data_IF_803542885657
#
_entry.id   IF_803542885657
#
_cell.length_a   1.000
_cell.length_b   1.000
_cell.length_c   1.000
_cell.angle_alpha   90.00
_cell.angle_beta   90.00
_cell.angle_gamma   90.00
#
_symmetry.space_group_name_H-M   'P 1'
#
loop_
_entity.id
_entity.type
_entity.pdbx_description
1 polymer ?
#
# COMPACT_ATOMS: atom_id res chain seq x y z
N UNK A 1 0.52 -20.11 7.17
CA UNK A 1 1.32 -19.51 6.21
C UNK A 1 1.97 -21.61 5.41
N UNK A 2 0.98 -21.63 4.84
CA UNK A 2 1.07 -22.95 4.42
C UNK A 2 2.44 -23.38 3.30
N UNK A 3 3.43 -22.35 2.88
CA UNK A 3 4.24 -22.57 2.40
C UNK A 3 5.40 -23.59 3.52
N UNK A 4 5.37 -23.42 4.55
CA UNK A 4 6.10 -23.85 5.54
C UNK A 4 5.72 -24.75 6.45
N UNK A 5 4.58 -25.40 5.83
CA UNK A 5 4.31 -26.40 6.86
C UNK A 5 4.77 -27.30 6.40
N UNK A 6 4.63 -28.03 5.70
CA UNK A 6 5.41 -29.43 4.80
C UNK A 6 6.83 -29.27 5.03
N UNK A 7 7.61 -28.05 5.24
CA UNK A 7 9.06 -28.56 5.47
C UNK A 7 9.83 -28.72 6.52
N UNK A 8 10.53 -29.89 6.49
CA UNK A 8 11.66 -30.57 7.01
C UNK A 8 12.85 -29.14 7.45
N UNK A 9 13.02 -29.06 8.41
CA UNK A 9 14.53 -27.93 8.62
C UNK A 9 15.15 -28.78 9.49
N UNK A 10 16.77 -28.01 9.64
CA UNK A 10 17.58 -28.70 10.55
C UNK A 10 17.24 -27.98 11.82
N UNK A 11 16.89 -27.22 12.23
CA UNK A 11 16.87 -26.38 13.46
C UNK A 11 15.31 -25.63 12.82
N UNK A 12 14.36 -25.90 14.22
CA UNK A 12 13.09 -25.38 14.05
C UNK A 12 12.83 -24.08 13.89
N UNK A 13 13.66 -22.95 14.17
CA UNK A 13 13.18 -21.91 13.99
C UNK A 13 13.49 -21.36 12.13
N UNK A 14 14.19 -22.39 11.49
CA UNK A 14 14.48 -22.21 9.99
C UNK A 14 13.26 -22.43 9.17
N UNK A 15 12.31 -22.67 10.06
CA UNK A 15 10.42 -22.53 9.79
C UNK A 15 10.00 -20.93 9.07
N UNK A 16 10.73 -20.14 10.67
CA UNK A 16 10.35 -18.93 10.53
C UNK A 16 11.68 -17.54 9.39
N UNK A 17 12.63 -18.59 9.75
CA UNK A 17 13.50 -17.78 8.42
C UNK A 17 13.32 -17.94 6.80
N UNK A 18 12.99 -19.02 6.89
CA UNK A 18 13.16 -19.54 5.45
C UNK A 18 11.70 -18.45 4.40
N UNK A 19 11.33 -17.52 5.23
CA UNK A 19 9.99 -16.31 5.05
C UNK A 19 10.36 -15.49 4.92
N UNK A 20 11.72 -14.99 5.81
CA UNK A 20 12.31 -13.32 5.49
C UNK A 20 12.39 -13.01 3.81
N UNK A 21 12.97 -13.96 3.24
CA UNK A 21 12.91 -13.54 1.50
C UNK A 21 11.66 -13.34 0.89
N UNK A 22 10.88 -14.25 1.27
CA UNK A 22 8.45 -14.03 1.14
C UNK A 22 8.58 -12.81 1.45
N UNK A 23 8.70 -12.08 2.56
CA UNK A 23 8.05 -11.40 3.06
C UNK A 23 8.68 -9.86 3.16
N UNK A 24 9.87 -9.92 2.43
CA UNK A 24 11.43 -8.97 1.82
C UNK A 24 11.48 -8.26 3.54
N UNK A 25 11.36 -9.15 4.41
CA UNK A 25 11.89 -8.42 6.02
C UNK A 25 12.79 -8.99 6.26
N UNK A 26 13.98 -8.02 6.98
CA UNK A 26 15.29 -8.54 7.66
C UNK A 26 14.67 -8.69 9.31
N UNK A 27 15.30 -9.97 9.84
CA UNK A 27 15.73 -10.27 11.32
C UNK A 27 16.88 -10.70 11.54
N UNK A 28 17.22 -10.64 13.21
CA UNK A 28 18.91 -11.43 13.31
C UNK A 28 18.11 -12.70 13.61
N UNK A 29 18.88 -13.85 13.29
CA UNK A 29 19.14 -14.71 13.50
C UNK A 29 19.68 -15.38 14.45
N UNK A 30 18.56 -16.30 15.64
CA UNK A 30 19.16 -16.37 16.71
C UNK A 30 18.79 -18.11 16.87
N UNK A 31 19.61 -18.89 16.70
CA UNK A 31 19.75 -20.27 16.55
C UNK A 31 19.05 -20.53 18.45
N UNK A 32 18.28 -21.61 18.36
CA UNK A 32 17.79 -22.13 19.74
C UNK A 32 17.05 -21.38 20.44
N UNK A 33 16.56 -20.43 19.89
CA UNK A 33 15.21 -19.58 20.07
C UNK A 33 13.80 -19.88 20.29
N UNK A 34 14.01 -21.50 19.43
CA UNK A 34 12.46 -22.13 19.22
C UNK A 34 11.72 -21.35 17.74
N UNK A 35 10.99 -22.39 17.00
CA UNK A 35 10.00 -22.00 16.39
C UNK A 35 9.33 -20.95 16.34
N UNK A 36 8.37 -20.84 17.65
CA UNK A 36 7.26 -19.91 17.90
C UNK A 36 7.68 -18.80 18.24
N UNK A 37 8.97 -18.62 18.89
CA UNK A 37 9.93 -17.02 19.52
C UNK A 37 10.24 -16.41 18.03
N UNK A 38 10.86 -17.30 16.82
CA UNK A 38 11.29 -16.98 15.99
C UNK A 38 10.39 -16.55 14.92
N UNK A 39 8.68 -17.24 14.66
CA UNK A 39 7.62 -17.03 14.34
C UNK A 39 6.68 -15.61 14.55
N UNK A 40 6.83 -15.46 16.30
CA UNK A 40 6.65 -14.22 16.98
C UNK A 40 7.62 -12.93 16.27
N UNK A 41 8.88 -13.09 16.28
CA UNK A 41 9.85 -11.84 15.90
C UNK A 41 9.34 -11.85 14.46
N UNK A 42 8.80 -12.95 13.15
CA UNK A 42 9.04 -12.38 11.75
C UNK A 42 7.75 -11.83 11.68
N UNK A 43 6.43 -12.22 12.57
CA UNK A 43 5.22 -11.48 12.75
C UNK A 43 5.28 -9.90 12.81
N UNK A 44 6.03 -9.36 13.44
CA UNK A 44 6.44 -8.37 14.25
C UNK A 44 6.78 -7.37 12.93
N UNK A 45 8.57 -7.70 12.50
CA UNK A 45 8.62 -7.25 11.57
C UNK A 45 7.92 -7.38 10.18
N UNK A 46 7.34 -8.09 9.45
CA UNK A 46 6.20 -8.12 8.59
C UNK A 46 4.84 -6.72 8.93
N UNK A 47 4.40 -6.71 10.46
CA UNK A 47 3.16 -5.70 10.68
C UNK A 47 4.06 -4.80 10.08
N UNK A 48 5.52 -4.56 10.72
CA UNK A 48 6.12 -3.20 10.36
C UNK A 48 6.21 -2.66 8.83
N UNK A 49 6.62 -3.54 8.33
CA UNK A 49 6.97 -3.73 7.06
C UNK A 49 5.38 -3.36 5.99
N UNK A 50 4.13 -3.93 6.53
CA UNK A 50 2.68 -3.34 6.19
C UNK A 50 2.53 -2.29 6.69
N UNK A 51 3.75 -1.69 7.28
CA UNK A 51 2.39 -0.16 8.29
C UNK A 51 3.34 0.53 7.29
N UNK A 52 4.48 0.32 6.56
CA UNK A 52 4.77 1.52 5.79
C UNK A 52 6.11 2.03 6.07
N UNK A 53 7.54 1.69 5.98
CA UNK A 53 8.46 2.59 5.49
C UNK A 53 8.41 2.66 4.41
N UNK A 54 8.22 3.61 3.82
CA UNK A 54 8.24 4.48 2.38
C UNK A 54 9.09 3.57 1.19
N UNK A 55 8.98 2.17 0.95
CA UNK A 55 9.96 1.62 -0.29
C UNK A 55 9.29 2.78 -1.68
N UNK A 56 10.33 3.76 -1.83
CA UNK A 56 9.49 4.74 -2.74
C UNK A 56 8.52 4.75 -3.36
N UNK A 57 8.01 5.56 -2.13
CA UNK A 57 6.65 6.28 -2.06
C UNK A 57 7.07 7.39 -3.53
N UNK A 58 6.52 7.16 -4.96
CA UNK A 58 6.55 7.73 -5.89
C UNK A 58 5.21 8.73 -5.17
N UNK A 59 5.80 9.51 -4.39
CA UNK A 59 4.62 10.96 -4.17
C UNK A 59 4.79 11.69 -5.67
N UNK A 60 4.28 11.78 -6.01
CA UNK A 60 4.18 12.44 -6.87
C UNK A 60 3.37 14.20 -6.43
N UNK A 61 4.23 15.00 -5.93
CA UNK A 61 4.16 16.08 -5.12
C UNK A 61 3.13 17.01 -5.94
N UNK A 62 1.85 16.78 -5.20
CA UNK A 62 0.48 17.80 -5.98
C UNK A 62 1.10 19.25 -5.67
N UNK A 63 1.06 19.34 -7.24
CA UNK A 63 1.52 21.09 -7.19
C UNK A 63 0.55 22.02 -8.30
N UNK A 64 -0.18 22.76 -7.65
CA UNK A 64 -1.13 23.64 -8.42
C UNK A 64 -0.75 24.92 -8.93
N UNK A 65 0.93 24.99 -9.06
CA UNK A 65 1.43 25.97 -9.69
C UNK A 65 0.90 26.05 -11.06
N UNK A 66 0.70 25.58 -11.97
CA UNK A 66 -0.15 25.63 -13.26
C UNK A 66 -1.27 25.88 -13.23
N UNK A 67 -2.26 25.60 -12.29
CA UNK A 67 -3.77 25.14 -12.06
C UNK A 67 -4.34 27.01 -11.59
N UNK A 68 -5.19 27.73 -12.58
CA UNK A 68 -5.71 28.83 -12.88
C UNK A 68 -6.55 28.50 -11.39
N UNK A 69 -6.90 29.84 -10.17
CA UNK A 69 -7.94 29.33 -9.77
C UNK A 69 -8.83 30.10 -10.45
N UNK A 70 -10.19 29.44 -10.02
CA UNK A 70 -11.78 29.19 -10.81
C UNK A 70 -12.43 30.41 -9.41
N UNK A 71 -12.54 31.82 -10.09
CA UNK A 71 -13.16 32.49 -8.90
C UNK A 71 -15.18 32.20 -8.67
N UNK A 72 -15.40 31.75 -10.05
CA UNK A 72 -16.71 31.15 -10.44
C UNK A 72 -16.96 29.86 -10.47
N UNK A 73 -16.83 29.16 -9.50
CA UNK A 73 -16.84 28.00 -10.18
C UNK A 73 -18.11 27.45 -9.39
N UNK A 74 -18.99 26.83 -10.21
CA UNK A 74 -20.10 26.07 -9.83
C UNK A 74 -19.99 24.38 -9.87
N UNK A 75 -20.21 24.23 -8.50
CA UNK A 75 -20.36 22.93 -8.02
C UNK A 75 -21.18 21.92 -9.12
N UNK A 76 -20.77 20.52 -9.33
CA UNK A 76 -21.52 19.53 -9.78
C UNK A 76 -21.33 18.50 -8.51
N UNK A 77 -21.85 18.65 -7.73
CA UNK A 77 -21.95 18.21 -6.68
C UNK A 77 -22.50 16.66 -6.36
N UNK A 78 -22.78 16.03 -7.17
CA UNK A 78 -23.13 14.68 -7.29
C UNK A 78 -21.66 13.78 -8.25
N UNK A 79 -21.63 14.44 -8.94
CA UNK A 79 -20.07 13.97 -10.13
C UNK A 79 -18.99 14.20 -8.86
N UNK A 80 -18.39 15.43 -8.13
CA UNK A 80 -17.71 15.17 -7.19
C UNK A 80 -17.51 14.34 -6.52
N UNK A 81 -19.03 14.03 -5.97
CA UNK A 81 -18.91 13.16 -4.57
C UNK A 81 -18.31 12.04 -4.99
N UNK A 82 -19.19 11.27 -6.25
CA UNK A 82 -18.67 10.19 -6.88
C UNK A 82 -17.28 9.70 -7.09
N UNK A 83 -16.29 11.08 -7.38
CA UNK A 83 -15.15 10.91 -8.04
C UNK A 83 -14.66 10.64 -6.70
N UNK A 84 -14.60 11.51 -5.39
CA UNK A 84 -14.00 11.47 -4.26
C UNK A 84 -14.19 9.96 -3.60
N UNK A 85 -15.49 9.88 -3.50
CA UNK A 85 -15.69 8.15 -3.25
C UNK A 85 -14.67 7.21 -3.80
N UNK A 86 -14.81 6.93 -5.14
CA UNK A 86 -14.16 6.42 -5.68
C UNK A 86 -12.53 6.47 -5.45
N UNK A 87 -12.08 7.47 -5.59
CA UNK A 87 -10.63 7.92 -5.44
C UNK A 87 -10.06 7.68 -4.02
N UNK A 88 -11.20 7.91 -2.65
CA UNK A 88 -11.56 7.57 -1.62
C UNK A 88 -10.91 6.04 -1.68
N UNK A 89 -9.58 5.34 -1.45
CA UNK A 89 -8.93 4.36 -0.96
C UNK A 89 -8.14 3.93 0.34
N UNK A 90 -7.79 2.35 0.34
CA UNK A 90 -7.01 2.05 1.14
C UNK A 90 -5.24 1.72 0.96
N UNK A 91 -4.81 2.71 -0.01
CA UNK A 91 -3.57 2.79 -0.46
C UNK A 91 -3.44 1.86 -2.06
N UNK A 92 -4.57 1.48 -2.04
CA UNK A 92 -4.47 0.64 -3.53
C UNK A 92 -4.62 1.79 -4.67
N UNK A 93 -3.98 1.67 -5.96
CA UNK A 93 -4.18 2.34 -6.64
C UNK A 93 -5.30 2.96 -7.90
N UNK A 94 -5.85 3.63 -7.64
CA UNK A 94 -7.43 4.27 -8.78
C UNK A 94 -7.34 4.68 -9.58
N UNK A 95 -8.62 4.92 -10.66
CA UNK A 95 -8.35 5.94 -11.61
C UNK A 95 -9.58 6.26 -12.08
N UNK A 96 -10.18 7.43 -12.67
CA UNK A 96 -11.43 7.77 -12.83
C UNK A 96 -11.76 8.28 -14.07
N UNK A 97 -12.49 7.92 -14.81
CA UNK A 97 -12.26 8.49 -16.17
C UNK A 97 -13.42 9.64 -16.74
N UNK A 98 -13.11 10.68 -16.80
CA UNK A 98 -14.06 12.08 -17.31
C UNK A 98 -14.44 11.60 -18.70
N UNK A 99 -15.45 11.64 -18.71
CA UNK A 99 -15.94 11.45 -20.17
C UNK A 99 -17.05 12.41 -20.92
N UNK A 100 -17.56 12.93 -22.13
CA UNK A 100 -18.30 13.80 -22.10
C UNK A 100 -18.15 14.63 -23.70
N UNK A 101 -19.32 15.71 -23.70
CA UNK A 101 -19.18 16.46 -25.21
C UNK A 101 -18.03 17.41 -24.68
N UNK A 102 -17.51 18.25 -25.87
CA UNK A 102 -16.72 19.27 -25.69
C UNK A 102 -17.32 20.25 -25.27
N UNK A 103 -16.82 20.99 -24.57
CA UNK A 103 -17.02 22.27 -23.41
C UNK A 103 -18.14 21.98 -22.63
N UNK A 104 -18.52 21.09 -21.84
CA UNK A 104 -19.15 20.30 -20.90
C UNK A 104 -18.28 21.17 -19.66
N UNK A 105 -17.31 21.44 -19.10
CA UNK A 105 -16.51 21.69 -18.55
C UNK A 105 -15.63 20.04 -17.47
N UNK A 106 -15.28 19.44 -18.38
CA UNK A 106 -14.21 18.45 -18.44
C UNK A 106 -13.72 18.56 -17.18
N UNK A 107 -12.42 19.82 -17.33
CA UNK A 107 -11.34 20.48 -17.29
C UNK A 107 -11.58 21.03 -15.70
N UNK A 108 -13.27 21.49 -15.77
CA UNK A 108 -13.01 22.39 -14.62
C UNK A 108 -13.54 21.75 -13.20
N UNK A 109 -13.61 20.53 -13.51
CA UNK A 109 -14.37 19.76 -12.79
C UNK A 109 -13.29 18.77 -12.08
#
# INVERSE_FOLDING_TARGET
MSWTECRETTYEEDKAYSLLGIFDVYMPLIYGEGKDRALARLRVEIDKASKGSNLEDFSVTFSLHDISEVEHFVAREDELLKIHQTLKGDGSRRAVVLHGLGGIGKTQL
#
